data_IF_027525259678
#
_entry.id   IF_027525259678
#
_cell.length_a   1.000
_cell.length_b   1.000
_cell.length_c   1.000
_cell.angle_alpha   90.00
_cell.angle_beta   90.00
_cell.angle_gamma   90.00
#
_symmetry.space_group_name_H-M   'P 1'
#
loop_
_entity.id
_entity.type
_entity.pdbx_description
1 polymer ?
#
# COMPACT_ATOMS: atom_id res chain seq x y z
N UNK A 1 1.34 26.10 -14.40
CA UNK A 1 0.27 25.74 -13.75
C UNK A 1 1.21 25.86 -12.56
N UNK A 2 0.37 25.95 -11.45
CA UNK A 2 0.77 26.80 -9.89
C UNK A 2 0.42 25.11 -9.24
N UNK A 3 1.38 24.51 -8.67
CA UNK A 3 1.29 22.84 -8.47
C UNK A 3 0.76 23.09 -7.16
N UNK A 4 -0.33 23.61 -7.03
CA UNK A 4 -1.81 23.43 -5.90
C UNK A 4 -1.71 21.53 -5.56
N UNK A 5 -1.11 21.66 -4.83
CA UNK A 5 -0.62 19.76 -4.16
C UNK A 5 -2.07 19.30 -3.42
N UNK A 6 -2.62 18.42 -3.94
CA UNK A 6 -3.57 17.56 -2.83
C UNK A 6 -3.65 17.57 -1.47
N UNK A 7 -4.88 17.67 -0.81
CA UNK A 7 -5.17 17.31 0.47
C UNK A 7 -6.47 16.53 0.80
N UNK A 8 -6.96 16.37 2.21
CA UNK A 8 -8.46 15.63 2.37
C UNK A 8 -9.07 16.34 1.63
N UNK A 9 -9.18 17.62 1.37
CA UNK A 9 -10.54 18.50 1.43
C UNK A 9 -10.66 18.49 -0.26
N UNK A 10 -9.53 17.98 -0.79
CA UNK A 10 -9.45 17.93 -2.42
C UNK A 10 -10.11 16.43 -2.80
N UNK A 11 -10.88 15.51 -1.71
CA UNK A 11 -10.93 14.06 -1.95
C UNK A 11 -12.61 14.26 -2.58
N UNK A 12 -13.09 14.05 -3.95
CA UNK A 12 -14.71 13.89 -4.06
C UNK A 12 -15.01 13.33 -3.45
N UNK A 13 -16.66 13.80 -3.80
CA UNK A 13 -17.96 13.03 -3.21
C UNK A 13 -17.34 11.11 -3.74
N UNK A 14 -17.66 10.52 -2.68
CA UNK A 14 -17.29 8.96 -2.95
C UNK A 14 -18.49 8.03 -2.93
N UNK A 15 -19.67 8.76 -2.72
CA UNK A 15 -20.78 7.91 -2.18
C UNK A 15 -21.02 6.56 -3.26
N UNK A 16 -21.44 5.45 -3.08
CA UNK A 16 -22.23 4.58 -3.63
C UNK A 16 -20.74 3.83 -3.99
N UNK A 17 -18.95 3.86 -3.90
CA UNK A 17 -18.18 3.68 -3.73
C UNK A 17 -17.63 2.87 -3.02
N UNK A 18 -17.22 1.75 -3.34
CA UNK A 18 -16.12 0.67 -2.14
C UNK A 18 -14.66 0.71 -2.70
N UNK A 19 -13.93 0.85 -0.67
CA UNK A 19 -12.75 1.07 -0.90
C UNK A 19 -12.25 -0.19 0.09
N UNK A 20 -11.52 -1.36 0.01
CA UNK A 20 -11.00 -1.93 0.52
C UNK A 20 -9.12 -1.59 0.99
N UNK A 21 -9.12 -1.20 2.10
CA UNK A 21 -8.11 -0.63 2.69
C UNK A 21 -7.16 -1.76 3.80
N UNK A 22 -5.88 -2.14 3.84
CA UNK A 22 -5.28 -3.07 4.30
C UNK A 22 -4.85 -2.20 5.37
N UNK A 23 -4.67 -2.80 7.20
CA UNK A 23 -3.89 -2.26 7.88
C UNK A 23 -4.70 -1.06 8.12
N UNK A 24 -6.40 -0.76 7.94
CA UNK A 24 -6.66 0.06 8.45
C UNK A 24 -6.85 0.57 9.59
N UNK A 25 -6.72 -0.08 10.60
CA UNK A 25 -6.71 0.23 12.05
C UNK A 25 -5.93 0.83 12.46
N UNK A 26 -5.07 1.34 12.14
CA UNK A 26 -4.06 2.68 13.04
C UNK A 26 -3.05 3.86 11.51
N UNK A 27 -2.39 4.40 11.93
CA UNK A 27 -1.51 5.33 11.34
C UNK A 27 -2.41 6.02 9.79
N UNK A 28 -1.68 5.50 9.07
CA UNK A 28 -2.26 6.16 7.25
C UNK A 28 -3.30 4.88 6.48
N UNK A 29 -3.21 4.13 7.39
CA UNK A 29 -4.81 3.74 6.90
C UNK A 29 -6.12 3.50 7.94
N UNK A 30 -5.61 3.72 8.57
CA UNK A 30 -6.66 4.22 9.81
C UNK A 30 -7.42 6.11 9.55
N UNK A 31 -6.45 6.87 8.54
CA UNK A 31 -6.83 7.97 7.74
C UNK A 31 -7.07 7.90 7.06
N UNK A 32 -6.88 7.03 5.80
CA UNK A 32 -7.41 7.20 4.71
C UNK A 32 -8.56 6.11 5.00
N UNK A 33 -8.63 5.37 5.80
CA UNK A 33 -10.30 5.07 6.11
C UNK A 33 -11.33 5.85 6.69
N UNK A 34 -10.60 6.66 7.27
CA UNK A 34 -11.56 8.21 7.84
C UNK A 34 -11.83 9.11 7.12
N UNK A 35 -10.95 9.61 6.00
CA UNK A 35 -11.47 10.44 4.90
C UNK A 35 -12.22 10.09 4.07
N UNK A 36 -11.81 8.64 3.33
CA UNK A 36 -13.17 7.95 2.55
C UNK A 36 -14.61 7.81 3.04
N UNK A 37 -14.62 7.37 4.31
CA UNK A 37 -16.18 7.05 5.12
C UNK A 37 -16.62 8.59 5.42
N UNK A 38 -15.85 9.72 5.41
CA UNK A 38 -16.28 10.73 5.88
C UNK A 38 -16.96 11.38 4.28
N UNK A 39 -16.17 11.71 3.07
CA UNK A 39 -16.80 11.47 1.67
C UNK A 39 -17.86 10.70 1.17
N UNK A 40 -18.62 9.87 2.14
CA UNK A 40 -19.46 9.06 1.72
C UNK A 40 -19.25 7.06 1.26
N UNK A 41 -18.05 6.97 1.30
CA UNK A 41 -17.51 6.04 0.84
C UNK A 41 -18.21 4.83 1.90
N UNK A 42 -18.38 3.28 0.97
CA UNK A 42 -18.20 2.01 1.75
C UNK A 42 -16.75 1.69 1.81
N UNK A 43 -16.15 1.44 3.33
CA UNK A 43 -14.55 1.45 3.81
C UNK A 43 -14.63 -0.19 4.28
N UNK A 44 -14.04 -1.17 3.64
CA UNK A 44 -13.78 -2.79 3.75
C UNK A 44 -12.60 -2.47 4.80
N UNK A 45 -11.90 -2.32 6.30
CA UNK A 45 -10.86 -2.44 6.81
C UNK A 45 -10.67 -3.34 6.89
N UNK A 46 -9.63 -3.93 5.78
CA UNK A 46 -9.01 -4.96 5.85
C UNK A 46 -7.66 -5.53 7.36
N UNK A 47 -7.97 -5.77 8.50
CA UNK A 47 -6.71 -5.73 9.47
C UNK A 47 -7.25 -7.12 10.23
N UNK A 48 -5.91 -7.55 10.13
CA UNK A 48 -5.47 -8.56 11.68
C UNK A 48 -6.46 -9.03 12.96
N UNK A 49 -6.37 -7.60 13.55
CA UNK A 49 -7.04 -7.88 14.63
C UNK A 49 -8.55 -7.20 14.86
N UNK A 50 -9.33 -7.97 15.01
CA UNK A 50 -10.51 -7.38 15.13
C UNK A 50 -10.95 -6.02 16.43
N UNK A 51 -10.73 -6.49 17.78
CA UNK A 51 -10.88 -5.86 18.81
C UNK A 51 -9.82 -3.86 18.01
N UNK A 52 -9.00 -4.26 17.44
CA UNK A 52 -8.32 -2.99 16.68
C UNK A 52 -9.13 -2.61 16.09
N UNK A 53 -10.14 -3.09 15.43
CA UNK A 53 -10.59 -2.54 13.99
C UNK A 53 -12.02 -2.40 14.54
N UNK A 54 -12.47 -3.04 15.38
CA UNK A 54 -13.46 -1.81 16.43
C UNK A 54 -13.39 -1.00 16.80
N UNK A 55 -12.39 -0.99 17.51
CA UNK A 55 -11.79 0.64 18.37
C UNK A 55 -11.85 2.01 16.80
N UNK A 56 -10.95 1.72 16.06
CA UNK A 56 -10.70 2.55 14.79
C UNK A 56 -12.14 3.02 14.04
N UNK A 57 -13.12 1.71 13.76
CA UNK A 57 -14.56 1.86 13.54
C UNK A 57 -15.53 2.69 13.92
N UNK A 58 -15.22 2.67 15.89
CA UNK A 58 -15.92 3.09 16.73
C UNK A 58 -15.56 5.06 16.65
N UNK A 59 -14.08 5.01 16.33
CA UNK A 59 -13.55 6.47 16.33
C UNK A 59 -14.21 7.17 15.06
N UNK A 60 -13.88 6.56 14.05
CA UNK A 60 -14.69 6.64 12.76
C UNK A 60 -15.66 7.16 12.77
N UNK A 61 -17.20 6.50 13.30
CA UNK A 61 -18.35 7.01 14.05
C UNK A 61 -18.60 7.94 14.43
N UNK A 62 -17.79 8.33 15.24
CA UNK A 62 -17.52 9.36 16.41
C UNK A 62 -17.78 10.76 15.46
N UNK A 63 -16.79 10.56 14.28
CA UNK A 63 -17.05 11.97 13.54
C UNK A 63 -17.71 11.74 12.70
N UNK A 64 -18.25 10.64 11.72
CA UNK A 64 -19.02 10.40 10.68
C UNK A 64 -20.34 9.42 10.91
N UNK A 65 -20.98 9.89 12.04
CA UNK A 65 -22.47 8.90 12.45
C UNK A 65 -22.76 7.87 10.97
N UNK A 66 -22.81 8.12 10.08
CA UNK A 66 -23.26 7.52 8.95
C UNK A 66 -22.00 6.55 7.85
N UNK A 67 -20.97 6.63 8.62
CA UNK A 67 -19.99 5.82 8.35
C UNK A 67 -20.32 4.34 7.89
N UNK A 68 -19.64 3.70 6.76
CA UNK A 68 -20.09 2.72 6.10
C UNK A 68 -19.17 1.94 6.27
N UNK A 69 -18.66 1.06 7.12
CA UNK A 69 -17.67 0.28 7.63
C UNK A 69 -17.64 -0.83 7.88
N UNK A 70 -16.79 -1.57 6.88
CA UNK A 70 -17.08 -2.96 7.36
C UNK A 70 -15.66 -3.64 7.91
N UNK A 71 -15.73 -4.50 8.93
CA UNK A 71 -14.54 -5.05 9.43
C UNK A 71 -13.70 -6.47 8.08
N UNK A 72 -13.07 -6.78 7.72
CA UNK A 72 -12.36 -7.98 7.17
C UNK A 72 -11.39 -8.44 7.86
N UNK A 73 -11.22 -9.80 8.14
CA UNK A 73 -10.14 -10.50 8.86
C UNK A 73 -9.22 -10.91 7.44
N UNK A 74 -7.98 -10.29 7.78
CA UNK A 74 -6.97 -9.97 7.12
C UNK A 74 -5.27 -9.70 7.79
N UNK A 75 -4.49 -11.11 7.53
CA UNK A 75 -3.18 -11.10 7.84
C UNK A 75 -2.60 -11.25 6.47
N UNK A 76 -1.63 -9.73 6.39
CA UNK A 76 -0.86 -10.02 4.75
C UNK A 76 0.47 -11.22 5.71
N UNK A 77 0.47 -11.52 6.50
CA UNK A 77 1.73 -12.60 6.81
C UNK A 77 1.54 -13.88 6.45
N UNK A 78 -0.07 -13.95 6.34
CA UNK A 78 -0.54 -15.56 5.88
C UNK A 78 -1.33 -15.54 4.19
N UNK A 79 -0.79 -16.61 3.57
CA UNK A 79 -1.31 -16.56 1.81
C UNK A 79 -2.94 -17.24 2.63
N UNK A 80 -2.85 -18.05 3.62
CA UNK A 80 -4.11 -19.05 3.45
C UNK A 80 -5.88 -17.72 4.23
N UNK A 81 -5.01 -16.50 4.89
CA UNK A 81 -5.96 -15.73 5.27
C UNK A 81 -5.76 -14.37 3.91
N UNK A 82 -4.69 -14.17 3.35
CA UNK A 82 -5.60 -13.60 2.29
C UNK A 82 -6.11 -14.61 0.98
N UNK A 83 -6.21 -15.62 1.12
CA UNK A 83 -7.28 -16.33 0.04
C UNK A 83 -8.48 -16.08 0.68
N UNK A 84 -8.64 -16.35 1.92
CA UNK A 84 -9.79 -16.39 2.89
C UNK A 84 -10.29 -15.00 2.40
N UNK A 85 -9.91 -13.90 2.69
CA UNK A 85 -10.49 -12.83 2.62
C UNK A 85 -10.52 -12.57 1.13
N UNK A 86 -10.02 -12.68 0.45
CA UNK A 86 -10.15 -12.84 -1.47
C UNK A 86 -11.24 -13.40 -1.16
N UNK A 87 -11.77 -14.37 -1.36
CA UNK A 87 -13.02 -15.45 -1.31
C UNK A 87 -14.20 -14.46 -0.95
N UNK A 88 -14.01 -13.63 0.52
CA UNK A 88 -14.92 -12.54 0.82
C UNK A 88 -15.50 -11.80 0.00
N UNK A 89 -13.86 -10.71 -0.50
CA UNK A 89 -14.11 -9.51 -1.09
C UNK A 89 -14.80 -10.00 -2.84
N UNK A 90 -14.87 -11.07 -3.18
CA UNK A 90 -15.18 -11.63 -4.56
C UNK A 90 -17.01 -11.56 -4.58
N UNK A 91 -17.39 -11.67 -3.25
CA UNK A 91 -18.66 -11.05 -3.30
C UNK A 91 -19.11 -10.17 -3.37
N UNK A 92 -18.28 -8.90 -2.99
CA UNK A 92 -18.95 -7.04 -2.91
C UNK A 92 -19.48 -7.25 -4.41
N UNK A 93 -20.71 -6.45 -4.68
CA UNK A 93 -20.86 -6.04 -6.31
C UNK A 93 -19.94 -5.14 -6.52
N UNK A 94 -18.74 -4.61 -6.14
CA UNK A 94 -18.05 -3.56 -6.60
C UNK A 94 -16.78 -3.15 -5.55
N UNK A 95 -15.65 -2.90 -5.98
CA UNK A 95 -14.69 -2.60 -5.28
C UNK A 95 -13.84 -1.71 -6.47
N UNK A 96 -13.90 -0.56 -5.77
CA UNK A 96 -14.13 0.70 -6.76
C UNK A 96 -12.08 0.99 -6.30
N UNK A 97 -11.60 0.82 -5.29
CA UNK A 97 -10.40 0.75 -5.06
C UNK A 97 -9.50 -0.44 -4.26
N UNK A 98 -8.56 -0.97 -4.38
CA UNK A 98 -7.91 -1.65 -3.64
C UNK A 98 -6.46 -0.87 -3.29
N UNK A 99 -6.05 -0.09 -2.01
CA UNK A 99 -5.58 0.11 -0.95
C UNK A 99 -4.61 -0.83 -0.47
N UNK A 100 -3.05 -1.37 -1.08
CA UNK A 100 -2.27 -1.68 -0.19
C UNK A 100 -1.62 -0.70 0.84
N UNK A 101 -1.56 -0.83 2.02
CA UNK A 101 -1.15 -0.16 3.12
C UNK A 101 -0.36 -0.75 3.88
N UNK A 102 -1.23 -1.77 4.42
CA UNK A 102 -0.60 -2.54 5.33
C UNK A 102 0.71 -2.99 5.19
N UNK A 103 1.89 -2.44 6.10
CA UNK A 103 3.33 -3.23 6.12
C UNK A 103 4.19 -3.23 7.70
N UNK A 104 5.13 -3.66 7.50
CA UNK A 104 6.14 -3.70 8.65
C UNK A 104 7.32 -3.18 8.89
N UNK A 105 7.80 -2.44 9.55
CA UNK A 105 9.63 -1.77 9.49
C UNK A 105 10.00 -1.99 10.74
N UNK A 106 11.44 -1.91 10.06
CA UNK A 106 12.38 -2.57 11.14
C UNK A 106 12.34 -3.59 12.11
N UNK A 107 11.49 -4.56 12.22
CA UNK A 107 11.17 -5.58 13.24
C UNK A 107 12.56 -6.38 12.95
N UNK A 108 12.92 -7.02 14.38
CA UNK A 108 13.84 -7.93 14.56
C UNK A 108 13.52 -8.97 13.53
N UNK A 109 14.89 -10.41 13.33
CA UNK A 109 14.22 -10.86 12.17
C UNK A 109 13.18 -12.05 12.97
N UNK A 110 11.98 -11.81 11.94
CA UNK A 110 10.56 -12.83 11.70
C UNK A 110 10.64 -13.96 11.02
N UNK A 111 9.46 -14.53 10.93
CA UNK A 111 9.16 -15.16 9.39
C UNK A 111 7.43 -15.07 9.24
N UNK A 112 6.85 -15.18 7.89
CA UNK A 112 5.58 -15.15 7.97
C UNK A 112 5.25 -16.46 8.41
N UNK A 113 3.99 -16.82 8.24
CA UNK A 113 3.13 -18.06 7.97
C UNK A 113 4.06 -18.98 7.12
N UNK A 114 4.48 -18.75 6.16
CA UNK A 114 4.87 -19.59 4.97
C UNK A 114 6.38 -19.49 5.22
N UNK A 115 7.20 -19.15 6.38
CA UNK A 115 8.34 -18.97 6.50
C UNK A 115 9.14 -17.76 5.23
N UNK A 116 8.45 -16.88 4.85
CA UNK A 116 9.13 -16.14 4.13
C UNK A 116 9.38 -14.77 5.61
N UNK A 117 10.92 -14.69 4.98
CA UNK A 117 11.15 -12.66 5.70
C UNK A 117 10.30 -12.34 5.99
N UNK A 118 9.62 -11.32 6.82
CA UNK A 118 8.82 -10.66 7.52
C UNK A 118 8.80 -9.69 7.20
N UNK A 119 9.34 -8.70 6.60
CA UNK A 119 9.25 -7.54 6.26
C UNK A 119 9.04 -7.81 4.22
N UNK A 120 9.76 -8.92 3.70
CA UNK A 120 9.76 -9.15 1.90
C UNK A 120 8.43 -9.68 2.27
N UNK A 121 7.81 -10.67 3.13
CA UNK A 121 6.63 -11.37 3.37
C UNK A 121 5.25 -10.38 3.52
N UNK A 122 5.36 -9.58 4.38
CA UNK A 122 4.62 -8.95 4.89
C UNK A 122 4.39 -7.53 3.52
N UNK A 123 5.42 -6.77 3.56
CA UNK A 123 5.21 -5.77 2.96
C UNK A 123 5.48 -5.93 1.27
N UNK A 124 6.21 -6.85 0.97
CA UNK A 124 5.39 -7.39 -0.78
C UNK A 124 5.38 -8.46 -1.22
N UNK A 125 5.09 -9.91 -0.70
CA UNK A 125 4.21 -11.09 -1.30
C UNK A 125 3.07 -10.99 -0.89
N UNK A 126 2.85 -10.19 0.74
CA UNK A 126 1.08 -10.22 0.97
C UNK A 126 0.56 -9.15 -0.12
N UNK A 127 1.18 -7.84 -0.43
CA UNK A 127 0.93 -7.19 -1.23
C UNK A 127 0.33 -7.57 -2.78
N UNK A 128 1.31 -8.16 -3.41
CA UNK A 128 1.12 -9.18 -4.46
C UNK A 128 0.21 -10.16 -4.67
N UNK A 129 -0.05 -10.95 -3.62
CA UNK A 129 -0.88 -11.86 -3.38
C UNK A 129 -2.20 -11.48 -3.50
N UNK A 130 -2.74 -10.65 -2.42
CA UNK A 130 -3.59 -10.08 -2.42
C UNK A 130 -4.18 -9.34 -3.90
N UNK A 131 -3.36 -8.71 -4.73
CA UNK A 131 -3.60 -8.10 -5.56
C UNK A 131 -4.02 -9.07 -6.68
N UNK A 132 -3.16 -9.73 -6.86
CA UNK A 132 -3.09 -11.21 -7.95
C UNK A 132 -4.55 -11.77 -7.90
N UNK A 133 -5.05 -11.91 -6.71
CA UNK A 133 -6.09 -12.68 -6.51
C UNK A 133 -7.38 -12.12 -6.45
N UNK A 134 -7.34 -10.79 -6.28
CA UNK A 134 -8.70 -9.56 -6.36
C UNK A 134 -8.66 -9.06 -7.38
N UNK A 135 -7.51 -9.20 -8.57
CA UNK A 135 -7.55 -8.92 -9.52
C UNK A 135 -8.84 -8.82 -10.89
N UNK A 136 -9.26 -10.67 -10.64
CA UNK A 136 -10.51 -10.29 -11.85
C UNK A 136 -12.14 -9.73 -11.30
N UNK A 137 -11.75 -9.47 -9.62
CA UNK A 137 -12.89 -8.90 -8.85
C UNK A 137 -12.81 -7.43 -9.35
N UNK A 138 -11.58 -6.46 -9.16
CA UNK A 138 -11.91 -5.57 -9.76
C UNK A 138 -11.64 -5.00 -10.96
N UNK A 139 -11.73 -5.94 -11.97
CA UNK A 139 -11.94 -6.22 -13.71
C UNK A 139 -13.38 -5.72 -13.75
N UNK A 140 -14.28 -5.66 -12.97
CA UNK A 140 -15.26 -5.93 -12.77
C UNK A 140 -15.83 -4.48 -13.11
N UNK A 141 -15.39 -3.50 -12.37
CA UNK A 141 -15.65 -2.27 -11.51
C UNK A 141 -14.91 -1.40 -12.78
N UNK A 142 -15.79 -0.55 -13.62
CA UNK A 142 -15.28 0.00 -14.89
C UNK A 142 -14.09 1.89 -13.59
N UNK A 143 -12.86 1.73 -14.63
CA UNK A 143 -12.43 2.87 -13.59
C UNK A 143 -11.79 2.25 -12.43
N UNK A 144 -11.67 1.31 -11.85
CA UNK A 144 -11.40 0.42 -10.54
C UNK A 144 -9.77 0.70 -9.85
N UNK A 145 -9.24 1.12 -9.18
CA UNK A 145 -7.69 1.33 -8.91
C UNK A 145 -7.09 0.46 -7.85
N UNK A 146 -5.90 0.57 -8.51
CA UNK A 146 -4.78 -0.98 -7.83
C UNK A 146 -3.84 0.72 -6.37
N UNK A 147 -3.90 1.14 -5.11
CA UNK A 147 -3.01 1.76 -5.00
C UNK A 147 -2.05 1.03 -3.94
N UNK A 148 -0.40 1.15 -4.53
CA UNK A 148 0.67 0.30 -3.64
C UNK A 148 1.23 1.49 -2.86
N UNK A 149 1.53 1.71 -1.64
CA UNK A 149 1.90 1.61 -0.43
C UNK A 149 3.79 1.42 -0.71
N UNK A 150 4.50 2.34 -1.02
CA UNK A 150 6.27 2.41 -0.86
C UNK A 150 6.34 3.08 -0.57
N UNK A 151 7.81 3.74 -0.55
CA UNK A 151 8.55 4.56 0.61
C UNK A 151 9.96 4.94 0.17
N UNK A 152 9.76 6.76 0.80
CA UNK A 152 11.27 7.23 0.39
C UNK A 152 12.38 6.17 0.54
N UNK A 153 12.34 5.01 1.48
CA UNK A 153 13.13 4.27 1.60
C UNK A 153 13.87 3.26 0.40
N UNK A 154 13.11 3.31 -0.73
CA UNK A 154 13.49 2.46 -1.98
C UNK A 154 14.47 2.98 -2.44
N UNK A 155 14.65 5.01 -2.49
CA UNK A 155 15.65 5.21 -2.85
C UNK A 155 17.00 4.74 -2.64
N UNK A 156 18.14 4.43 -3.42
CA UNK A 156 18.95 3.70 -3.37
C UNK A 156 18.92 2.25 -2.17
N UNK A 157 18.06 1.80 -2.17
CA UNK A 157 17.89 0.11 -1.93
C UNK A 157 18.34 -0.10 -3.02
N UNK A 158 18.75 -1.54 -2.06
CA UNK A 158 19.10 -2.77 -3.11
C UNK A 158 17.91 -4.09 -2.90
N UNK A 159 17.79 -5.04 -3.59
CA UNK A 159 17.27 -6.16 -2.80
C UNK A 159 18.42 -7.46 -3.50
N UNK A 160 18.34 -7.72 -2.15
CA UNK A 160 19.99 -9.12 -2.15
C UNK A 160 18.82 -10.19 -2.73
N UNK A 161 18.94 -11.11 -4.12
CA UNK A 161 18.52 -11.66 -4.93
C UNK A 161 18.92 -12.77 -4.79
N UNK A 162 19.85 -13.27 -3.88
CA UNK A 162 20.44 -14.41 -3.88
C UNK A 162 20.18 -14.59 -1.98
N UNK A 163 19.39 -13.69 -1.55
CA UNK A 163 19.07 -14.03 -0.15
C UNK A 163 17.91 -13.36 0.26
N UNK A 164 17.12 -13.58 -0.57
CA UNK A 164 15.65 -12.75 -0.42
C UNK A 164 15.06 -12.94 1.07
N UNK A 165 15.26 -14.23 1.46
CA UNK A 165 14.68 -14.56 3.00
C UNK A 165 15.29 -14.40 3.95
N UNK A 166 16.69 -13.71 3.65
CA UNK A 166 17.19 -13.43 5.03
C UNK A 166 18.26 -14.72 5.74
N UNK A 167 18.66 -15.49 4.80
CA UNK A 167 19.18 -16.73 5.57
C UNK A 167 20.66 -16.66 5.79
N UNK A 168 21.38 -16.01 5.05
CA UNK A 168 22.74 -15.44 5.65
C UNK A 168 23.03 -14.27 5.96
N UNK A 169 22.51 -13.35 6.23
CA UNK A 169 22.26 -11.87 6.61
C UNK A 169 21.08 -11.47 6.90
N UNK A 170 20.51 -10.68 7.84
CA UNK A 170 19.69 -9.66 8.11
C UNK A 170 20.24 -8.40 8.45
N UNK A 171 19.64 -8.06 7.80
CA UNK A 171 19.94 -5.96 9.07
C UNK A 171 18.13 -5.39 7.94
N UNK A 172 17.66 -5.11 9.88
CA UNK A 172 16.04 -4.86 9.70
C UNK A 172 16.06 -3.30 8.75
N UNK A 173 17.18 -2.45 7.96
CA UNK A 173 16.70 -1.35 7.59
C UNK A 173 17.12 -1.10 6.43
N UNK A 174 17.94 -2.32 5.51
CA UNK A 174 18.03 -2.55 4.41
C UNK A 174 17.03 -3.30 4.03
N UNK A 175 16.70 -4.36 4.76
CA UNK A 175 15.75 -5.29 4.14
C UNK A 175 14.30 -4.42 4.32
N UNK A 176 13.84 -3.23 5.07
CA UNK A 176 12.64 -3.00 4.70
C UNK A 176 12.93 -1.42 3.40
N UNK A 177 14.02 -1.41 3.13
CA UNK A 177 14.49 -0.68 2.33
C UNK A 177 13.85 -1.38 0.61
N UNK A 178 14.58 -2.34 1.05
CA UNK A 178 14.82 -3.26 -0.33
C UNK A 178 12.91 -4.12 -0.25
N UNK A 179 12.03 -4.45 0.61
CA UNK A 179 10.52 -4.48 0.36
C UNK A 179 10.17 -3.09 -0.19
N UNK A 180 10.58 -2.00 0.17
CA UNK A 180 9.81 -0.98 -0.66
C UNK A 180 10.11 -0.66 -2.14
N UNK A 181 11.74 -0.94 -2.76
CA UNK A 181 11.55 -1.40 -3.99
C UNK A 181 10.90 -2.21 -4.40
N UNK A 182 10.66 -3.15 -3.81
CA UNK A 182 10.18 -4.18 -4.24
C UNK A 182 8.71 -3.96 -4.64
N UNK A 183 8.04 -3.13 -3.61
CA UNK A 183 6.80 -2.22 -3.83
C UNK A 183 6.52 -1.34 -4.92
N UNK A 184 8.01 -0.77 -5.34
CA UNK A 184 8.20 0.57 -6.30
C UNK A 184 7.89 -0.52 -7.95
N UNK A 185 9.04 -1.54 -7.39
CA UNK A 185 8.86 -2.03 -8.87
C UNK A 185 7.40 -2.71 -9.42
N UNK A 186 6.67 -3.80 -8.28
CA UNK A 186 5.53 -4.27 -8.22
C UNK A 186 4.84 -3.27 -9.15
N UNK A 187 3.94 -2.18 -8.62
CA UNK A 187 3.26 -1.16 -8.95
C UNK A 187 3.67 -1.20 -10.68
N UNK A 188 5.09 -0.68 -10.94
CA UNK A 188 5.51 -0.24 -12.32
C UNK A 188 5.01 -1.52 -13.44
N UNK A 189 5.59 -2.87 -12.63
CA UNK A 189 5.03 -4.14 -13.68
C UNK A 189 3.70 -4.03 -13.65
N UNK A 190 2.93 -4.29 -12.99
CA UNK A 190 1.70 -4.50 -12.93
C UNK A 190 0.80 -3.28 -13.43
N UNK A 191 1.39 -1.77 -13.78
CA UNK A 191 0.81 -1.06 -14.39
C UNK A 191 1.36 -1.60 -16.07
N UNK A 192 2.39 -1.30 -16.33
CA UNK A 192 3.00 -2.19 -17.57
C UNK A 192 1.67 -3.59 -18.35
N UNK A 193 1.52 -4.41 -17.27
CA UNK A 193 1.18 -5.45 -17.91
C UNK A 193 -0.56 -5.63 -17.84
N UNK A 194 -1.10 -4.68 -16.77
CA UNK A 194 -2.48 -4.64 -17.20
C UNK A 194 -3.00 -3.50 -18.37
N UNK A 195 -1.79 -2.71 -18.88
CA UNK A 195 -1.62 -2.02 -20.14
C UNK A 195 -2.00 -2.91 -21.10
N UNK A 196 -0.82 -3.56 -21.58
CA UNK A 196 -0.53 -4.65 -22.55
C UNK A 196 -2.00 -5.55 -22.36
N UNK A 197 -2.31 -6.18 -21.02
CA UNK A 197 -3.71 -6.84 -21.30
C UNK A 197 -5.05 -5.82 -21.81
N UNK A 198 -4.90 -4.65 -22.05
CA UNK A 198 -6.11 -4.29 -22.19
C UNK A 198 -6.46 -3.42 -20.91
N UNK A 199 -6.49 -4.19 -19.87
CA UNK A 199 -7.18 -3.92 -18.65
C UNK A 199 -7.72 -2.26 -18.49
N UNK A 200 -8.65 -2.22 -17.84
CA UNK A 200 -9.16 -0.83 -17.26
C UNK A 200 -8.96 -0.57 -15.99
N UNK A 201 -7.97 -1.32 -15.29
CA UNK A 201 -8.08 -1.61 -13.96
C UNK A 201 -6.83 -0.45 -13.96
N UNK A 202 -6.76 0.57 -13.28
CA UNK A 202 -5.88 1.39 -12.55
C UNK A 202 -4.69 1.21 -11.90
N UNK A 203 -3.14 1.60 -11.88
CA UNK A 203 -2.45 1.35 -10.98
C UNK A 203 -1.57 2.80 -10.43
N UNK A 204 -1.96 2.89 -9.25
CA UNK A 204 -0.99 4.24 -8.78
C UNK A 204 -0.02 3.51 -7.35
N UNK A 205 1.68 4.33 -7.51
CA UNK A 205 2.03 4.41 -7.07
C UNK A 205 1.75 5.07 -5.85
N UNK A 206 2.26 5.56 -4.19
CA UNK A 206 2.60 6.18 -3.66
C UNK A 206 3.50 6.33 -2.01
N UNK A 207 3.94 7.13 -1.68
CA UNK A 207 4.64 7.08 -0.24
C UNK A 207 4.24 8.13 0.70
N UNK A 208 4.14 7.90 1.79
CA UNK A 208 3.63 8.72 2.53
C UNK A 208 4.73 9.80 3.15
N UNK A 209 5.53 10.01 3.08
CA UNK A 209 7.01 10.85 3.27
C UNK A 209 7.09 10.10 4.63
N UNK A 210 8.22 11.27 5.21
CA UNK A 210 8.17 10.62 6.44
C UNK A 210 6.87 11.11 7.60
N UNK A 211 6.16 9.79 7.97
CA UNK A 211 5.20 9.93 8.71
C UNK A 211 5.88 9.57 10.07
N UNK A 212 5.18 10.29 11.08
CA UNK A 212 4.88 9.65 12.53
C UNK A 212 3.59 8.44 12.71
N UNK A 213 4.30 7.30 12.54
CA UNK A 213 3.21 6.49 12.52
C UNK A 213 3.75 4.83 13.47
N UNK A 214 2.71 4.46 13.80
CA UNK A 214 3.00 3.31 14.80
C UNK A 214 4.20 1.76 14.08
N UNK A 215 4.51 2.11 12.62
CA UNK A 215 5.74 1.17 12.16
C UNK A 215 7.58 1.74 12.63
N UNK A 216 7.12 2.64 13.98
CA UNK A 216 8.35 2.55 14.45
C UNK A 216 8.35 1.99 15.74
N UNK A 217 7.26 1.05 15.82
CA UNK A 217 7.31 0.47 16.79
C UNK A 217 8.46 -0.38 17.96
N UNK A 218 9.26 -0.34 16.47
CA UNK A 218 10.99 -1.28 16.90
C UNK A 218 12.05 -0.47 16.68
N UNK A 219 11.86 0.66 16.92
CA UNK A 219 12.72 1.98 17.31
C UNK A 219 13.44 1.34 18.48
N UNK A 220 12.98 0.80 19.47
CA UNK A 220 13.47 0.73 20.84
C UNK A 220 13.87 2.03 21.80
N UNK A 221 15.14 2.15 22.33
CA UNK A 221 15.15 3.26 22.77
C UNK A 221 15.16 4.87 22.01
N UNK A 222 15.52 4.89 20.96
CA UNK A 222 14.97 6.06 20.02
C UNK A 222 13.91 6.41 19.81
N UNK A 223 12.27 5.86 20.47
CA UNK A 223 11.54 6.23 20.67
C UNK A 223 11.35 7.31 21.66
N UNK A 224 12.40 7.36 22.50
CA UNK A 224 12.03 8.60 23.34
C UNK A 224 12.57 9.76 23.14
N UNK A 225 13.29 10.05 21.48
CA UNK A 225 13.57 11.47 20.79
C UNK A 225 12.26 11.37 19.44
N UNK A 226 11.66 10.46 19.47
CA UNK A 226 9.70 10.78 18.60
C UNK A 226 9.47 11.86 18.86
N UNK A 227 9.29 12.49 19.81
CA UNK A 227 8.07 13.50 20.40
C UNK A 227 9.28 14.90 19.87
N UNK A 228 10.38 14.70 19.44
CA UNK A 228 11.10 15.90 19.25
C UNK A 228 11.46 16.10 17.98
N UNK A 229 11.68 14.94 17.22
CA UNK A 229 11.50 14.88 16.11
C UNK A 229 10.02 14.77 14.93
N UNK A 230 9.09 14.73 16.23
CA UNK A 230 7.35 14.62 15.17
C UNK A 230 7.17 15.82 14.37
N UNK A 231 8.37 17.05 15.28
CA UNK A 231 7.56 18.63 14.66
C UNK A 231 7.88 18.68 13.20
N UNK A 232 8.67 17.64 12.30
CA UNK A 232 9.72 17.66 11.30
C UNK A 232 9.01 16.40 10.91
N UNK A 233 8.73 15.61 10.73
CA UNK A 233 7.46 14.74 10.29
C UNK A 233 6.22 14.60 10.35
N UNK A 234 5.62 14.13 8.85
CA UNK A 234 4.07 14.63 8.55
C UNK A 234 3.10 14.24 9.97
N UNK A 235 2.45 14.89 10.26
CA UNK A 235 1.25 13.76 10.96
C UNK A 235 0.61 12.53 10.05
N UNK A 236 0.16 11.10 10.82
CA UNK A 236 -0.30 10.37 9.48
C UNK A 236 -1.50 10.50 8.50
N UNK A 237 -2.49 11.45 9.39
CA UNK A 237 -3.26 12.49 8.13
C UNK A 237 -2.70 12.81 7.39
N UNK A 238 -1.53 13.72 7.58
CA UNK A 238 -0.70 13.99 5.76
C UNK A 238 -0.28 13.27 5.39
N UNK A 239 0.39 11.99 6.14
CA UNK A 239 0.53 10.92 5.26
C UNK A 239 0.18 10.13 4.82
N UNK A 240 -1.14 10.09 4.87
CA UNK A 240 -2.87 9.86 3.78
C UNK A 240 -3.19 10.27 2.90
N UNK A 241 -2.41 12.09 2.71
CA UNK A 241 -3.14 12.37 1.43
C UNK A 241 -2.29 12.00 -0.03
N UNK A 242 -1.43 11.50 0.09
CA UNK A 242 -0.74 10.69 -1.37
C UNK A 242 -1.45 9.48 -1.42
N UNK A 243 -1.73 8.39 -0.56
CA UNK A 243 -2.83 7.22 -0.56
C UNK A 243 -4.32 7.95 -1.34
N UNK A 244 -4.86 8.87 -0.58
CA UNK A 244 -5.97 9.63 -0.96
C UNK A 244 -5.82 10.05 -2.29
N UNK A 245 -4.99 11.03 -3.11
CA UNK A 245 -4.68 11.81 -4.28
C UNK A 245 -4.97 10.07 -5.30
N UNK A 246 -3.73 9.49 -5.18
CA UNK A 246 -4.03 8.14 -5.52
C UNK A 246 -5.56 7.27 -5.78
N UNK A 247 -6.14 7.90 -4.98
CA UNK A 247 -6.94 6.55 -4.91
C UNK A 247 -8.07 7.22 -5.79
N UNK A 248 -8.60 8.39 -5.38
CA UNK A 248 -9.54 9.35 -5.55
C UNK A 248 -9.54 10.42 -6.37
N UNK A 249 -8.11 10.68 -6.64
CA UNK A 249 -7.52 12.27 -7.46
C UNK A 249 -8.04 12.28 -9.13
N UNK A 250 -7.54 13.31 -9.62
CA UNK A 250 -6.91 13.01 -11.08
C UNK A 250 -5.68 12.50 -11.32
N UNK A 251 -5.61 11.68 -11.42
CA UNK A 251 -4.09 10.71 -11.65
C UNK A 251 -3.85 10.48 -13.18
N UNK A 252 -2.80 9.93 -13.33
CA UNK A 252 -2.12 9.45 -14.51
C UNK A 252 -1.97 7.57 -14.18
N UNK A 253 -2.55 6.87 -15.82
CA UNK A 253 -1.69 5.39 -14.83
C UNK A 253 -0.90 5.10 -14.72
N UNK A 254 0.21 5.01 -13.72
CA UNK A 254 1.48 4.48 -13.42
C UNK A 254 1.96 5.37 -12.89
N UNK A 255 0.99 6.43 -12.03
CA UNK A 255 1.20 7.57 -11.69
C UNK A 255 2.12 7.49 -9.86
N UNK A 256 3.05 8.08 -9.50
CA UNK A 256 3.97 7.91 -8.36
C UNK A 256 3.58 8.80 -7.55
N UNK A 257 2.76 9.23 -6.09
CA UNK A 257 1.95 10.25 -5.48
C UNK A 257 3.08 10.21 -4.21
N UNK A 258 3.63 11.20 -3.56
CA UNK A 258 4.16 11.62 -2.55
C UNK A 258 4.29 12.86 -2.06
N UNK A 259 4.44 13.66 -0.76
CA UNK A 259 4.29 14.97 -0.22
C UNK A 259 5.45 15.94 -1.02
N UNK A 260 4.99 16.80 -1.88
CA UNK A 260 5.46 17.75 -2.46
C UNK A 260 6.87 18.89 -1.94
N UNK A 261 6.58 19.11 -0.39
CA UNK A 261 7.94 19.80 0.24
C UNK A 261 8.61 19.81 0.67
N UNK A 262 9.58 19.90 1.14
CA UNK A 262 10.72 19.56 1.81
C UNK A 262 11.36 17.70 1.11
N UNK A 263 11.75 18.40 -0.06
CA UNK A 263 12.63 17.16 -0.68
C UNK A 263 11.44 16.00 -0.85
N UNK A 264 10.13 15.99 -0.74
CA UNK A 264 9.55 14.47 -0.98
C UNK A 264 8.93 14.23 0.69
N UNK A 265 9.30 14.79 1.60
CA UNK A 265 9.40 14.32 3.02
C UNK A 265 7.97 14.89 3.84
N UNK A 266 7.44 16.17 3.52
CA UNK A 266 6.03 16.31 4.34
C UNK A 266 5.27 17.54 3.28
N UNK A 267 4.39 17.53 3.66
CA UNK A 267 4.00 18.74 2.59
C UNK A 267 2.36 17.99 2.19
N UNK A 268 1.92 18.89 1.09
CA UNK A 268 0.63 18.45 0.19
C UNK A 268 1.06 17.25 -0.61
N UNK A 269 0.26 16.65 -1.15
CA UNK A 269 0.47 15.44 -2.51
C UNK A 269 0.45 15.96 -3.55
N UNK A 270 1.58 15.29 -4.22
CA UNK A 270 1.74 15.51 -5.66
C UNK A 270 2.42 14.66 -6.45
N UNK A 271 2.71 14.49 -7.57
CA UNK A 271 3.72 14.23 -8.80
C UNK A 271 5.01 13.59 -7.88
N UNK A 272 5.39 12.41 -7.46
CA UNK A 272 6.72 12.28 -6.83
C UNK A 272 7.72 11.75 -7.80
N UNK A 273 9.15 12.05 -7.32
CA UNK A 273 10.45 11.69 -7.99
C UNK A 273 10.38 10.32 -8.16
N UNK A 274 10.64 9.64 -8.91
CA UNK A 274 10.55 7.91 -9.53
C UNK A 274 12.55 7.66 -9.54
N UNK A 275 13.04 6.89 -9.02
CA UNK A 275 13.61 6.28 -9.24
C UNK A 275 14.21 5.15 -10.54
N UNK A 276 15.49 5.45 -11.12
CA UNK A 276 15.73 4.64 -12.63
C UNK A 276 15.43 3.06 -12.03
N UNK A 277 16.11 2.65 -10.90
CA UNK A 277 16.01 2.01 -10.42
C UNK A 277 14.82 0.86 -10.14
N UNK A 278 13.77 2.22 -9.63
CA UNK A 278 12.07 1.56 -9.28
C UNK A 278 11.77 1.53 -10.68
N UNK A 279 11.79 2.06 -11.96
CA UNK A 279 11.53 1.68 -12.82
C UNK A 279 12.02 0.72 -14.29
N UNK A 280 13.02 -0.04 -13.88
CA UNK A 280 13.93 -1.19 -14.64
C UNK A 280 12.88 -2.00 -14.68
N UNK A 281 12.60 -1.93 -16.44
CA UNK A 281 11.85 -3.68 -16.17
C UNK A 281 12.28 -4.66 -16.50
N UNK A 282 13.51 -5.13 -16.27
CA UNK A 282 14.34 -6.36 -15.96
C UNK A 282 14.36 -6.55 -14.68
N UNK A 283 14.20 -5.70 -13.75
CA UNK A 283 14.18 -6.19 -12.24
C UNK A 283 12.97 -6.14 -11.77
N UNK A 284 12.07 -5.81 -12.33
CA UNK A 284 10.53 -5.57 -12.26
C UNK A 284 10.10 -6.95 -12.83
N UNK A 285 10.41 -7.55 -13.85
CA UNK A 285 9.87 -8.92 -14.14
C UNK A 285 10.27 -9.83 -13.46
N UNK A 286 11.83 -9.28 -12.90
CA UNK A 286 12.46 -10.93 -12.04
C UNK A 286 11.63 -10.65 -10.71
N UNK A 287 11.06 -9.75 -10.75
CA UNK A 287 10.42 -9.66 -8.74
C UNK A 287 9.37 -10.52 -9.35
N UNK A 288 8.75 -10.21 -9.99
CA UNK A 288 7.49 -10.09 -10.64
C UNK A 288 7.09 -12.24 -10.37
N UNK A 289 8.23 -13.07 -11.51
CA UNK A 289 8.62 -14.06 -11.33
C UNK A 289 8.41 -14.59 -10.36
N UNK A 290 9.41 -14.00 -9.36
CA UNK A 290 9.93 -14.83 -8.06
C UNK A 290 8.60 -14.76 -7.19
N UNK A 291 8.00 -13.51 -7.51
CA UNK A 291 6.86 -13.48 -6.76
C UNK A 291 5.73 -14.38 -6.80
N UNK A 292 5.67 -14.87 -7.99
CA UNK A 292 4.34 -16.02 -8.63
C UNK A 292 5.34 -17.29 -7.97
N UNK A 293 6.60 -16.81 -7.94
CA UNK A 293 7.39 -18.86 -7.51
C UNK A 293 6.68 -18.36 -6.33
N UNK A 294 7.30 -17.46 -5.82
CA UNK A 294 7.23 -18.00 -3.70
C UNK A 294 5.97 -18.05 -3.51
N UNK A 295 4.78 -16.95 -3.82
CA UNK A 295 3.33 -17.26 -3.53
C UNK A 295 2.46 -18.48 -4.02
N UNK A 296 3.07 -19.01 -5.54
CA UNK A 296 2.47 -19.93 -5.98
C UNK A 296 0.95 -19.71 -6.34
N UNK A 297 0.98 -18.13 -6.92
CA UNK A 297 -0.36 -17.50 -7.19
C UNK A 297 0.44 -16.63 -8.31
N UNK A 298 -0.36 -16.61 -9.51
CA UNK A 298 -0.09 -16.07 -10.77
C UNK A 298 -1.58 -15.58 -11.03
N UNK A 299 -1.14 -14.17 -11.38
CA UNK A 299 -2.02 -13.34 -11.81
C UNK A 299 -3.01 -13.31 -13.32
N UNK A 300 -1.98 -13.99 -14.53
CA UNK A 300 -2.37 -14.43 -15.73
C UNK A 300 -2.20 -13.48 -16.52
N UNK A 301 -1.17 -12.52 -15.80
CA UNK A 301 -1.23 -10.71 -16.79
C UNK A 301 -0.08 -11.38 -18.14
N UNK A 302 -0.45 -10.58 -19.26
CA UNK A 302 1.01 -11.29 -19.73
C UNK A 302 2.05 -10.33 -19.92
N UNK A 303 3.15 -10.85 -20.03
CA UNK A 303 4.41 -9.99 -20.17
C UNK A 303 4.25 -8.51 -20.77
N UNK A 304 4.71 -7.49 -20.05
CA UNK A 304 4.68 -6.61 -21.02
C UNK A 304 5.48 -6.12 -21.76
N UNK A 305 5.07 -6.08 -23.24
CA UNK A 305 5.49 -6.04 -24.21
C UNK A 305 6.68 -4.37 -24.24
N UNK A 306 7.90 -4.62 -24.39
CA UNK A 306 8.89 -3.48 -24.54
C UNK A 306 8.55 -2.98 -25.89
N UNK A 307 7.97 -1.74 -25.54
CA UNK A 307 7.64 -0.34 -26.52
C UNK A 307 8.71 0.22 -27.13
#
# INVERSE_FOLDING_TARGET
MTNIGFTETDVPDQSGKCFVVTGANTGIGFETSRVLAAHGARVIMACRSRDKADEAMRRIKLLTPQAELVFLHYDQGDLDSIRTATGLLAKEPRIDALINNAGVMTPPLMRTKQGFELQFGVNHLGCFALTALLLPTLSKTEGARIVVTSSIAHRGAHIDWDDLNAEKRYDRVKRYAASKLANALFFFELDRRLRASGSAVMVEGCHPGSAATDLGRYMGPLQILLPLVRVFLNSAAKGAWPTLQAATGKVIPGGYYGPIGFAGIRGKSGDSSRTEQAQDPELARRLWDISVAMTGIDPGLPPATEK
#
